data_IF_076858744980
#
_entry.id   IF_076858744980
#
_cell.length_a   1.000
_cell.length_b   1.000
_cell.length_c   1.000
_cell.angle_alpha   90.00
_cell.angle_beta   90.00
_cell.angle_gamma   90.00
#
_symmetry.space_group_name_H-M   'P 1'
#
loop_
_entity.id
_entity.type
_entity.pdbx_description
1 polymer ?
#
# COMPACT_ATOMS: atom_id res chain seq x y z
N UNK A 1 27.56 -60.64 2.11
CA UNK A 1 28.08 -59.89 2.69
C UNK A 1 28.22 -58.81 0.94
N UNK A 2 28.46 -59.23 -0.64
CA UNK A 2 28.92 -58.65 -1.37
C UNK A 2 28.16 -57.89 -1.90
N UNK A 3 26.54 -58.38 -1.80
CA UNK A 3 25.33 -57.63 -2.22
C UNK A 3 25.20 -55.93 -1.79
N UNK A 4 25.24 -56.09 -0.51
CA UNK A 4 25.21 -54.59 0.24
C UNK A 4 25.96 -53.21 -0.83
N UNK A 5 27.21 -53.74 -0.90
CA UNK A 5 28.16 -53.26 -0.97
C UNK A 5 28.31 -52.41 -2.92
N UNK A 6 27.33 -53.39 -3.69
CA UNK A 6 26.87 -52.79 -4.94
C UNK A 6 25.79 -51.33 -4.31
N UNK A 7 24.76 -51.90 -4.02
CA UNK A 7 23.74 -51.39 -3.92
C UNK A 7 24.08 -49.95 -3.56
N UNK A 8 24.60 -49.84 -2.45
CA UNK A 8 25.66 -48.76 -1.81
C UNK A 8 26.22 -48.04 -3.08
N UNK A 9 27.38 -48.70 -3.73
CA UNK A 9 27.83 -47.87 -4.91
C UNK A 9 26.67 -47.18 -5.75
N UNK A 10 25.77 -47.97 -6.43
CA UNK A 10 24.70 -47.42 -7.47
C UNK A 10 23.88 -46.59 -7.04
N UNK A 11 23.84 -46.32 -5.72
CA UNK A 11 22.93 -45.11 -4.68
C UNK A 11 23.54 -43.66 -4.46
N UNK A 12 25.30 -43.66 -4.37
CA UNK A 12 25.84 -43.07 -4.51
C UNK A 12 26.04 -42.48 -6.11
N UNK A 13 26.30 -43.62 -7.40
CA UNK A 13 26.33 -42.82 -8.67
C UNK A 13 25.44 -42.36 -9.06
N UNK A 14 24.05 -42.33 -8.70
CA UNK A 14 22.94 -42.02 -9.12
C UNK A 14 22.54 -40.34 -8.16
N UNK A 15 23.04 -40.37 -7.05
CA UNK A 15 23.10 -38.90 -6.47
C UNK A 15 24.13 -38.05 -7.08
N UNK A 16 25.11 -38.26 -7.41
CA UNK A 16 26.17 -37.91 -8.26
C UNK A 16 25.62 -37.12 -9.37
N UNK A 17 24.93 -38.41 -10.17
CA UNK A 17 24.76 -37.74 -11.27
C UNK A 17 23.20 -37.03 -11.44
N UNK A 18 22.26 -37.04 -10.53
CA UNK A 18 21.48 -35.73 -9.98
C UNK A 18 21.97 -35.23 -9.76
N UNK A 19 22.44 -34.29 -9.18
CA UNK A 19 23.64 -33.24 -8.59
C UNK A 19 24.68 -32.42 -9.94
N UNK A 20 24.86 -33.46 -10.99
CA UNK A 20 25.51 -32.83 -12.16
C UNK A 20 24.20 -32.77 -13.28
N UNK A 21 23.42 -32.90 -13.15
CA UNK A 21 22.42 -32.59 -14.16
C UNK A 21 21.65 -31.42 -13.67
N UNK A 22 21.53 -30.71 -12.32
CA UNK A 22 21.06 -30.03 -11.93
C UNK A 22 21.99 -28.49 -12.34
N UNK A 23 23.11 -28.54 -12.76
CA UNK A 23 24.20 -27.48 -13.53
C UNK A 23 23.84 -27.14 -14.32
N UNK A 24 22.92 -27.96 -15.32
CA UNK A 24 23.02 -27.32 -16.90
C UNK A 24 21.76 -26.77 -17.03
N UNK A 25 21.47 -25.19 -17.16
CA UNK A 25 20.36 -24.50 -17.50
C UNK A 25 19.69 -24.25 -16.76
N UNK A 26 20.20 -24.11 -15.16
CA UNK A 26 19.32 -22.50 -14.17
C UNK A 26 20.35 -21.11 -14.64
N UNK A 27 19.70 -20.42 -15.41
CA UNK A 27 20.15 -19.26 -15.92
C UNK A 27 20.46 -18.64 -14.03
N UNK A 28 21.30 -17.92 -14.10
CA UNK A 28 21.46 -17.11 -12.34
C UNK A 28 20.63 -15.72 -12.27
N UNK A 29 19.59 -16.02 -11.34
CA UNK A 29 18.35 -15.25 -11.02
C UNK A 29 19.11 -14.04 -9.99
N UNK A 30 19.65 -13.44 -10.92
CA UNK A 30 19.95 -11.70 -11.47
C UNK A 30 19.03 -10.70 -10.45
N UNK A 31 19.08 -10.89 -9.36
CA UNK A 31 17.85 -9.79 -8.69
C UNK A 31 18.97 -8.44 -9.10
N UNK A 32 17.92 -7.84 -10.00
CA UNK A 32 18.35 -6.64 -9.82
C UNK A 32 17.38 -5.60 -8.80
N UNK A 33 18.56 -5.40 -7.82
CA UNK A 33 18.24 -4.80 -6.59
C UNK A 33 18.40 -3.07 -7.67
N UNK A 34 16.97 -3.20 -6.81
CA UNK A 34 16.93 -0.95 -7.44
C UNK A 34 17.46 -0.46 -6.31
N UNK A 35 18.44 0.12 -6.28
CA UNK A 35 19.21 0.75 -5.07
C UNK A 35 18.85 2.21 -5.20
N UNK A 36 17.39 2.31 -4.21
CA UNK A 36 17.38 4.07 -4.04
C UNK A 36 18.31 4.71 -3.06
N UNK A 37 19.17 5.43 -3.89
CA UNK A 37 20.34 6.56 -3.44
C UNK A 37 19.26 7.20 -2.92
N UNK A 38 19.05 7.55 -1.83
CA UNK A 38 17.94 8.88 -1.39
C UNK A 38 19.36 9.79 -0.80
N UNK A 39 19.55 11.18 -1.22
CA UNK A 39 20.03 11.75 -1.65
C UNK A 39 19.56 13.06 -0.73
N UNK A 40 19.65 13.38 0.54
CA UNK A 40 19.61 14.65 1.48
C UNK A 40 20.50 15.58 0.56
N UNK A 41 19.69 16.69 0.51
CA UNK A 41 20.71 17.93 -0.03
C UNK A 41 20.03 18.68 1.11
N UNK A 42 20.97 19.11 2.21
CA UNK A 42 20.55 20.54 3.00
C UNK A 42 21.09 21.52 2.06
N UNK A 43 20.05 22.68 1.99
CA UNK A 43 20.43 23.81 1.09
C UNK A 43 20.28 25.25 2.29
N UNK A 44 20.62 25.60 2.85
CA UNK A 44 20.72 27.09 3.96
C UNK A 44 19.87 27.93 3.27
N UNK A 45 19.47 28.69 3.93
CA UNK A 45 18.30 29.97 3.57
C UNK A 45 19.23 31.45 3.70
N UNK A 46 18.48 32.30 2.58
CA UNK A 46 18.69 33.81 3.24
C UNK A 46 17.14 34.47 2.27
N UNK A 47 16.33 35.08 3.22
CA UNK A 47 15.75 36.34 3.38
C UNK A 47 15.51 36.88 2.41
N UNK A 48 14.11 38.18 2.56
CA UNK A 48 13.94 39.44 2.04
C UNK A 48 13.23 39.67 0.77
N UNK A 49 12.44 40.41 0.40
CA UNK A 49 11.14 41.04 1.70
C UNK A 49 10.04 41.78 0.38
N UNK A 50 8.42 41.98 0.78
CA UNK A 50 7.81 42.86 0.33
C UNK A 50 6.82 42.68 -0.56
N UNK A 51 5.53 43.25 0.72
CA UNK A 51 4.26 43.07 0.10
C UNK A 51 3.27 44.56 -0.54
N UNK A 52 2.24 44.13 -0.82
CA UNK A 52 0.81 42.83 -0.97
C UNK A 52 0.00 43.17 -1.94
N UNK A 53 -1.10 42.56 -2.31
CA UNK A 53 -2.69 42.54 -2.87
C UNK A 53 -3.25 41.50 -2.76
N UNK A 54 -4.31 41.90 -2.38
CA UNK A 54 -5.35 40.47 -1.91
C UNK A 54 -6.31 39.50 -2.78
N UNK A 55 -6.17 38.32 -2.58
CA UNK A 55 -7.63 37.55 -3.12
C UNK A 55 -7.07 36.18 -3.54
N UNK A 56 -6.86 35.26 -2.80
CA UNK A 56 -6.47 33.52 -2.92
C UNK A 56 -6.32 33.20 -1.62
N UNK A 57 -7.18 32.25 -1.31
CA UNK A 57 -6.70 31.57 -0.27
C UNK A 57 -5.80 30.94 -0.16
N UNK A 58 -4.52 31.04 1.32
CA UNK A 58 -2.73 30.71 0.49
C UNK A 58 -2.99 28.80 0.33
N UNK A 59 -2.20 28.68 -0.62
CA UNK A 59 -1.69 27.46 -0.74
C UNK A 59 -0.25 27.25 0.61
N UNK A 60 -0.95 26.18 1.51
CA UNK A 60 -0.06 26.66 2.35
C UNK A 60 1.20 26.15 2.27
N UNK A 61 2.52 27.57 3.10
CA UNK A 61 3.34 27.68 2.54
C UNK A 61 4.18 26.03 3.17
N UNK A 62 5.16 25.95 1.79
CA UNK A 62 6.51 24.42 2.54
C UNK A 62 6.71 24.76 4.16
N UNK A 63 6.92 25.52 4.76
CA UNK A 63 6.57 25.69 6.23
C UNK A 63 5.75 24.93 6.87
N UNK A 64 4.46 25.46 6.66
CA UNK A 64 3.11 25.10 7.52
C UNK A 64 3.05 23.27 7.17
N UNK A 65 3.37 23.11 5.43
CA UNK A 65 3.83 21.57 5.12
C UNK A 65 4.39 21.19 5.99
N UNK A 66 5.88 21.41 6.49
CA UNK A 66 6.83 20.45 6.91
C UNK A 66 6.21 20.76 8.41
N UNK A 67 6.06 21.37 9.36
CA UNK A 67 5.43 21.87 10.11
C UNK A 67 4.03 20.51 10.79
N UNK A 68 3.29 21.15 9.47
CA UNK A 68 2.18 19.74 9.55
C UNK A 68 2.62 18.43 9.49
N UNK A 69 3.27 17.88 8.86
CA UNK A 69 4.12 16.89 8.58
C UNK A 69 5.18 16.64 9.16
N UNK A 70 5.84 17.42 10.18
CA UNK A 70 6.41 17.23 11.76
C UNK A 70 5.54 16.53 12.32
N UNK A 71 4.03 17.43 13.16
CA UNK A 71 2.95 17.57 13.69
C UNK A 71 2.48 16.41 13.28
N UNK A 72 2.00 15.65 12.13
CA UNK A 72 1.02 14.56 12.15
C UNK A 72 2.33 12.79 12.39
N UNK A 73 3.42 13.26 12.02
CA UNK A 73 4.62 12.21 12.12
C UNK A 73 4.66 12.12 13.99
N UNK A 74 4.96 13.16 14.27
CA UNK A 74 4.79 13.12 16.08
C UNK A 74 3.42 12.29 16.27
N UNK A 75 2.17 12.87 16.44
CA UNK A 75 1.14 12.24 16.61
C UNK A 75 0.96 10.61 16.31
N UNK A 76 1.60 10.21 15.20
CA UNK A 76 1.98 8.78 14.77
C UNK A 76 2.38 7.95 15.57
N UNK A 77 3.54 8.18 15.81
CA UNK A 77 4.63 7.48 16.59
C UNK A 77 4.17 7.65 18.28
N UNK A 78 3.29 8.69 18.46
CA UNK A 78 3.00 8.44 19.92
C UNK A 78 1.77 7.61 19.61
N UNK A 79 1.01 7.24 18.79
CA UNK A 79 0.20 6.58 18.91
C UNK A 79 -0.05 4.98 18.82
N UNK A 80 1.35 4.48 17.86
CA UNK A 80 1.65 3.45 17.75
C UNK A 80 2.41 2.82 18.94
N UNK A 81 3.34 3.71 19.69
CA UNK A 81 3.37 3.59 21.34
C UNK A 81 2.16 3.64 22.34
N UNK A 82 1.76 3.84 22.29
CA UNK A 82 0.17 4.13 22.98
C UNK A 82 -0.37 3.01 22.74
N UNK A 83 -0.55 2.13 21.57
CA UNK A 83 -0.87 0.54 21.87
C UNK A 83 -0.44 -0.05 22.75
N UNK A 84 -1.25 -1.06 23.40
CA UNK A 84 -1.23 -2.13 24.41
C UNK A 84 -1.24 -3.17 24.18
N UNK A 85 -2.12 -3.19 23.44
CA UNK A 85 -3.02 -4.55 23.02
C UNK A 85 -2.11 -5.89 23.10
N UNK A 86 -1.36 -6.00 22.54
CA UNK A 86 0.47 -6.91 22.77
C UNK A 86 0.43 -7.07 24.13
N UNK A 87 0.44 -6.20 25.46
CA UNK A 87 1.00 -6.80 26.68
C UNK A 87 -0.25 -7.17 27.39
N UNK A 88 -1.42 -6.62 27.19
CA UNK A 88 -2.56 -7.29 27.68
C UNK A 88 -2.57 -8.88 27.97
N UNK A 89 -3.11 -9.21 29.02
CA UNK A 89 -3.34 -10.59 28.97
C UNK A 89 -4.71 -11.13 28.22
N UNK A 90 -5.03 -12.39 27.90
CA UNK A 90 -6.58 -12.85 27.07
C UNK A 90 -7.83 -12.25 27.87
N UNK A 91 -8.07 -12.15 29.41
CA UNK A 91 -9.10 -12.03 29.83
C UNK A 91 -9.35 -10.85 29.78
N UNK A 92 -7.85 -9.85 30.14
CA UNK A 92 -7.98 -8.23 29.85
C UNK A 92 -9.07 -7.58 28.53
N UNK A 93 -8.38 -8.70 27.39
CA UNK A 93 -8.71 -8.31 25.94
C UNK A 93 -10.17 -8.67 26.21
N UNK A 94 -10.71 -10.02 26.62
CA UNK A 94 -11.68 -10.51 26.45
C UNK A 94 -12.91 -9.46 26.70
N UNK A 95 -12.51 -8.42 28.20
CA UNK A 95 -13.23 -7.66 29.17
C UNK A 95 -13.16 -6.21 28.18
N UNK A 96 -12.39 -6.13 27.86
CA UNK A 96 -12.38 -4.43 26.94
C UNK A 96 -12.73 -4.44 25.38
N UNK A 97 -12.76 -5.45 24.67
CA UNK A 97 -13.93 -6.15 23.48
C UNK A 97 -15.11 -6.26 24.09
N UNK A 98 -15.46 -6.67 25.19
CA UNK A 98 -16.86 -7.51 25.87
C UNK A 98 -17.24 -8.67 24.33
N UNK A 99 -16.13 -9.76 24.44
CA UNK A 99 -16.06 -10.67 23.51
C UNK A 99 -16.07 -11.98 24.62
N UNK A 100 -17.11 -13.10 24.33
CA UNK A 100 -17.16 -14.29 25.01
C UNK A 100 -15.48 -15.31 24.69
N UNK A 101 -14.90 -15.53 25.32
CA UNK A 101 -13.87 -16.60 25.34
C UNK A 101 -14.23 -18.01 24.02
N UNK A 102 -15.24 -18.26 24.50
CA UNK A 102 -15.79 -20.04 23.99
C UNK A 102 -16.84 -19.41 22.57
N UNK A 103 -17.56 -18.51 23.21
CA UNK A 103 -18.56 -18.38 22.10
C UNK A 103 -18.65 -17.15 20.71
N UNK A 104 -17.80 -16.43 21.02
CA UNK A 104 -17.35 -15.34 20.65
C UNK A 104 -18.17 -13.98 20.71
N UNK A 105 -18.46 -13.16 19.53
CA UNK A 105 -19.60 -12.56 19.46
C UNK A 105 -21.00 -12.97 19.30
N UNK A 106 -22.16 -12.24 19.63
CA UNK A 106 -23.13 -12.45 19.27
C UNK A 106 -23.43 -11.76 17.67
N UNK A 107 -24.64 -12.63 16.21
CA UNK A 107 -24.64 -12.36 15.26
C UNK A 107 -25.69 -10.35 15.60
N UNK A 108 -25.85 -10.52 16.45
CA UNK A 108 -26.68 -9.04 16.33
C UNK A 108 -26.30 -7.93 17.13
N UNK A 109 -25.16 -8.18 17.89
CA UNK A 109 -23.43 -7.08 18.45
C UNK A 109 -22.95 -7.32 17.24
N UNK A 110 -22.02 -7.87 16.70
CA UNK A 110 -21.62 -7.82 15.37
C UNK A 110 -22.31 -6.81 14.42
N UNK A 111 -23.61 -7.13 14.03
CA UNK A 111 -24.06 -6.27 12.89
C UNK A 111 -24.59 -4.46 13.72
N UNK A 112 -24.56 -4.62 15.27
CA UNK A 112 -24.76 -3.41 15.40
C UNK A 112 -23.54 -2.64 15.82
N UNK A 113 -22.14 -3.43 16.08
CA UNK A 113 -20.88 -2.62 15.43
C UNK A 113 -20.50 -2.52 14.14
N UNK A 114 -20.85 -3.44 13.26
CA UNK A 114 -21.05 -3.35 12.08
C UNK A 114 -21.61 -1.94 11.36
N UNK A 115 -22.94 -1.83 11.82
CA UNK A 115 -23.33 -0.09 11.40
C UNK A 115 -22.53 1.01 12.10
N UNK A 116 -21.93 0.96 13.42
CA UNK A 116 -21.24 2.03 14.68
C UNK A 116 -20.15 2.11 13.79
N UNK A 117 -19.16 1.31 12.98
CA UNK A 117 -18.21 1.20 12.65
C UNK A 117 -18.08 1.41 11.09
N UNK A 118 -18.51 0.86 10.24
CA UNK A 118 -18.42 0.83 8.93
C UNK A 118 -17.85 -0.48 8.75
N UNK A 119 -17.73 -1.15 7.57
CA UNK A 119 -16.83 -2.24 7.05
C UNK A 119 -15.51 -2.21 6.87
N UNK A 120 -14.97 -3.30 7.28
CA UNK A 120 -13.26 -3.71 7.41
C UNK A 120 -13.10 -3.42 6.09
N UNK A 121 -13.02 -2.35 5.66
CA UNK A 121 -12.16 -2.02 3.99
C UNK A 121 -11.60 -0.89 3.83
N UNK A 122 -10.33 -0.68 3.28
CA UNK A 122 -9.72 0.59 2.82
C UNK A 122 -10.40 1.38 2.04
N UNK A 123 -10.93 2.45 2.66
CA UNK A 123 -11.49 3.86 1.77
C UNK A 123 -10.57 3.87 0.36
N UNK A 124 -11.34 3.34 -0.81
CA UNK A 124 -10.72 4.21 -1.71
C UNK A 124 -11.51 5.35 -2.55
N UNK A 125 -10.78 6.41 -2.40
CA UNK A 125 -11.38 7.81 -2.92
C UNK A 125 -11.56 7.35 -4.46
N UNK A 126 -12.92 7.89 -4.71
CA UNK A 126 -13.35 7.41 -6.15
C UNK A 126 -12.81 8.65 -7.34
N UNK A 127 -12.48 8.03 -8.22
CA UNK A 127 -11.86 8.93 -9.13
C UNK A 127 -13.06 9.69 -9.38
N UNK A 128 -12.61 11.10 -9.75
CA UNK A 128 -13.63 12.03 -10.26
C UNK A 128 -12.78 12.53 -11.59
N UNK A 129 -13.04 10.93 -12.80
CA UNK A 129 -12.82 11.59 -14.09
C UNK A 129 -12.30 12.57 -14.71
N UNK A 130 -13.71 13.49 -14.10
CA UNK A 130 -13.49 15.56 -15.28
C UNK A 130 -12.00 16.15 -14.79
N UNK A 131 -11.78 15.97 -13.16
CA UNK A 131 -10.67 16.40 -12.55
C UNK A 131 -9.55 15.30 -12.93
N UNK A 132 -9.72 14.46 -13.28
CA UNK A 132 -7.94 13.66 -13.86
C UNK A 132 -8.00 14.42 -14.98
N UNK A 133 -8.61 14.25 -15.60
CA UNK A 133 -8.98 14.80 -17.41
C UNK A 133 -8.55 16.29 -17.46
N UNK A 134 -9.08 17.04 -16.69
CA UNK A 134 -8.12 18.57 -16.77
C UNK A 134 -6.84 18.49 -16.01
N UNK A 135 -6.45 17.73 -14.90
CA UNK A 135 -5.08 17.69 -14.22
C UNK A 135 -4.59 17.15 -15.67
N UNK A 136 -4.58 16.29 -16.30
CA UNK A 136 -3.36 15.98 -17.57
C UNK A 136 -3.50 16.88 -18.33
N UNK A 137 -4.87 17.38 -18.65
CA UNK A 137 -4.75 18.25 -20.06
C UNK A 137 -4.20 20.09 -19.66
N UNK A 138 -4.39 20.82 -18.38
CA UNK A 138 -3.86 21.44 -18.15
C UNK A 138 -3.01 21.49 -16.82
N UNK A 139 -2.20 20.60 -16.11
CA UNK A 139 -1.26 20.51 -15.32
C UNK A 139 0.25 20.40 -16.02
N UNK A 140 1.43 20.53 -14.81
CA UNK A 140 2.02 19.99 -15.20
C UNK A 140 2.47 21.05 -16.42
N UNK A 141 3.55 20.60 -17.60
CA UNK A 141 4.12 20.51 -19.02
C UNK A 141 3.21 21.02 -19.98
N UNK A 142 1.74 20.64 -19.53
CA UNK A 142 0.85 21.35 -20.53
C UNK A 142 0.40 22.25 -20.35
N UNK A 143 0.47 22.91 -19.30
CA UNK A 143 -0.04 24.44 -18.68
C UNK A 143 0.82 25.46 -19.52
N UNK A 144 2.31 24.77 -19.94
CA UNK A 144 2.77 25.85 -21.15
C UNK A 144 2.70 26.04 -22.52
N UNK A 145 2.25 24.34 -23.37
CA UNK A 145 2.31 24.76 -24.02
C UNK A 145 0.84 25.16 -24.46
N UNK A 146 -0.35 25.23 -23.60
CA UNK A 146 -1.22 26.04 -23.65
C UNK A 146 -1.41 27.63 -23.71
N UNK A 147 -0.41 28.11 -22.98
CA UNK A 147 0.80 29.29 -23.60
C UNK A 147 0.77 29.57 -24.92
N UNK A 148 1.72 28.51 -25.40
CA UNK A 148 2.31 28.09 -26.82
C UNK A 148 1.12 28.55 -27.82
N UNK A 149 -0.08 27.87 -27.89
CA UNK A 149 -1.33 27.95 -28.15
C UNK A 149 -1.83 28.99 -28.62
N UNK A 150 -2.12 29.58 -27.04
CA UNK A 150 -2.71 31.13 -27.11
C UNK A 150 -1.91 32.22 -27.92
N UNK A 151 -0.08 32.17 -27.52
CA UNK A 151 0.22 32.97 -28.41
C UNK A 151 0.58 32.45 -29.82
N UNK A 152 0.32 31.58 -30.29
CA UNK A 152 0.58 31.29 -31.53
C UNK A 152 -1.12 31.90 -32.47
N UNK A 153 -2.02 31.80 -31.80
CA UNK A 153 -3.64 32.01 -32.21
C UNK A 153 -4.11 33.32 -32.11
N UNK A 154 -2.63 34.30 -31.22
CA UNK A 154 -2.44 35.83 -31.40
C UNK A 154 -2.02 35.82 -32.41
N UNK A 155 -0.34 35.36 -32.72
CA UNK A 155 -0.23 35.87 -34.26
C UNK A 155 -0.47 35.00 -34.74
N UNK A 156 -1.68 34.48 -35.55
CA UNK A 156 -2.13 34.47 -36.60
C UNK A 156 -2.86 35.29 -36.95
N UNK A 157 -3.60 36.28 -35.97
CA UNK A 157 -4.18 37.64 -36.04
C UNK A 157 -3.98 38.62 -35.07
N UNK A 158 -2.37 39.40 -35.73
CA UNK A 158 -2.42 40.15 -34.93
C UNK A 158 -2.87 41.69 -34.97
N UNK A 159 -3.14 42.01 -33.91
CA UNK A 159 -3.89 43.25 -33.89
C UNK A 159 -3.30 44.84 -34.23
N UNK A 160 -1.63 44.59 -34.67
CA UNK A 160 -1.64 45.76 -35.37
C UNK A 160 -1.35 45.64 -37.00
N UNK A 161 -1.56 44.45 -37.48
CA UNK A 161 -1.36 44.15 -38.75
C UNK A 161 -2.42 43.07 -39.43
N UNK A 162 -3.46 43.03 -39.87
CA UNK A 162 -4.18 42.64 -40.10
C UNK A 162 -4.16 41.28 -41.74
N UNK A 163 -2.79 41.25 -41.74
CA UNK A 163 -2.51 39.73 -42.47
C UNK A 163 -2.64 38.42 -42.17
N UNK A 164 -3.06 37.58 -42.35
CA UNK A 164 -3.72 36.42 -41.23
C UNK A 164 -2.53 35.54 -42.02
N UNK A 165 -1.93 34.92 -40.85
CA UNK A 165 -0.59 34.07 -41.34
C UNK A 165 -1.06 32.33 -41.14
N UNK A 166 -1.06 31.72 -41.81
CA UNK A 166 -1.88 30.36 -42.32
C UNK A 166 -0.75 29.63 -41.39
N UNK A 167 0.47 29.90 -41.61
CA UNK A 167 1.73 28.91 -40.61
C UNK A 167 1.10 28.78 -39.37
N UNK A 168 1.18 30.46 -38.77
CA UNK A 168 1.01 30.49 -37.54
C UNK A 168 -0.71 29.59 -36.48
N UNK A 169 -1.65 29.70 -37.63
CA UNK A 169 -2.58 28.65 -37.26
C UNK A 169 -2.21 27.23 -37.34
N UNK A 170 -1.56 26.71 -38.42
CA UNK A 170 -0.84 25.11 -38.42
C UNK A 170 0.07 24.80 -37.26
N UNK A 171 0.72 25.91 -36.68
CA UNK A 171 1.53 25.69 -35.75
C UNK A 171 0.58 25.43 -34.33
N UNK A 172 -0.73 26.11 -34.00
CA UNK A 172 -1.51 26.27 -33.33
C UNK A 172 -2.15 25.37 -33.34
N UNK A 173 -2.31 24.13 -34.45
CA UNK A 173 -3.01 22.86 -34.45
C UNK A 173 -1.88 21.78 -33.79
N UNK A 174 -1.34 22.19 -34.06
CA UNK A 174 0.30 21.05 -34.40
C UNK A 174 0.60 20.70 -33.05
N UNK A 175 0.53 22.11 -32.00
CA UNK A 175 0.60 22.28 -30.75
C UNK A 175 -0.12 21.65 -29.68
N UNK A 176 -1.82 22.12 -30.38
CA UNK A 176 -3.17 20.84 -29.78
C UNK A 176 -3.05 19.60 -30.11
N UNK A 177 -2.39 19.03 -30.85
CA UNK A 177 -2.01 17.54 -31.02
C UNK A 177 -1.49 16.86 -30.08
N UNK A 178 -0.44 17.70 -29.80
CA UNK A 178 1.30 17.41 -28.89
C UNK A 178 0.12 17.40 -27.59
N UNK A 179 -0.66 18.24 -26.95
CA UNK A 179 -0.95 18.30 -25.53
C UNK A 179 -2.23 17.40 -25.61
N UNK A 180 -3.01 16.98 -26.55
CA UNK A 180 -3.70 15.98 -26.37
C UNK A 180 -2.72 14.28 -26.45
N UNK A 181 -1.56 14.01 -26.90
CA UNK A 181 -0.82 13.02 -26.96
C UNK A 181 -0.67 13.15 -25.66
N UNK A 182 0.45 14.13 -25.14
CA UNK A 182 0.83 14.26 -24.10
C UNK A 182 -0.08 13.70 -23.31
N UNK A 183 -1.34 14.53 -22.40
CA UNK A 183 -2.35 14.23 -21.89
C UNK A 183 -3.05 12.38 -21.85
N UNK A 184 -2.60 12.44 -23.10
CA UNK A 184 -2.93 10.67 -22.93
C UNK A 184 -1.71 9.29 -22.47
N UNK A 185 -0.54 9.87 -22.78
CA UNK A 185 0.47 9.22 -22.30
C UNK A 185 0.58 9.44 -20.38
N UNK A 186 0.24 11.08 -20.12
CA UNK A 186 0.46 10.99 -18.71
C UNK A 186 -1.33 10.20 -18.28
N UNK A 187 -2.24 9.99 -18.27
CA UNK A 187 -3.73 9.59 -18.34
C UNK A 187 -2.87 7.95 -18.38
N UNK A 188 -1.75 6.88 -19.55
CA UNK A 188 -1.68 5.61 -19.23
C UNK A 188 -0.80 5.35 -17.98
N UNK A 189 0.45 6.16 -17.71
CA UNK A 189 0.90 6.19 -16.58
C UNK A 189 0.19 5.83 -15.46
N UNK A 190 -0.93 7.10 -15.44
CA UNK A 190 -1.66 7.02 -13.74
C UNK A 190 -2.66 5.65 -14.02
N UNK A 191 -3.05 5.53 -15.10
CA UNK A 191 -3.73 3.80 -15.47
C UNK A 191 -2.40 3.17 -14.78
N UNK A 192 -1.09 2.30 -15.21
CA UNK A 192 -0.79 1.80 -15.10
C UNK A 192 0.01 1.67 -13.83
N UNK A 193 -0.45 2.97 -12.55
CA UNK A 193 0.66 3.21 -11.36
C UNK A 193 -0.97 2.73 -10.32
N UNK A 194 -2.30 2.85 -10.67
CA UNK A 194 -3.47 2.99 -10.61
C UNK A 194 -3.64 1.01 -10.42
N UNK A 195 -3.45 0.43 -11.43
CA UNK A 195 -3.20 -0.89 -11.45
C UNK A 195 -2.71 -1.59 -10.66
N UNK A 196 -1.36 -1.24 -10.35
CA UNK A 196 -0.59 -2.18 -9.40
C UNK A 196 -0.74 -1.46 -7.93
N UNK A 197 -1.40 -0.47 -7.65
CA UNK A 197 -2.59 -0.31 -6.34
C UNK A 197 -3.85 -1.62 -6.10
N UNK A 198 -4.13 -1.54 -7.05
CA UNK A 198 -5.15 -2.25 -7.18
C UNK A 198 -4.90 -3.45 -6.78
N UNK A 199 -3.70 -4.10 -7.37
CA UNK A 199 -3.29 -5.60 -7.08
C UNK A 199 -2.81 -5.81 -5.81
N UNK A 200 -2.56 -4.93 -4.41
CA UNK A 200 -1.90 -4.30 -3.56
C UNK A 200 -3.37 -4.41 -2.62
N UNK A 201 -4.73 -3.84 -3.40
CA UNK A 201 -5.82 -4.17 -2.52
C UNK A 201 -6.33 -5.50 -2.50
N UNK A 202 -5.97 -6.25 -3.68
CA UNK A 202 -6.28 -7.26 -3.73
C UNK A 202 -5.82 -8.59 -2.87
N UNK A 203 -5.01 -8.18 -2.27
CA UNK A 203 -3.96 -8.76 -1.51
C UNK A 203 -4.77 -9.18 -0.17
N UNK A 204 -6.02 -7.80 0.33
CA UNK A 204 -6.84 -8.41 1.31
C UNK A 204 -7.60 -9.71 1.33
N UNK A 205 -7.62 -10.68 2.08
CA UNK A 205 -8.72 -11.81 2.09
C UNK A 205 -10.07 -11.38 1.65
N UNK A 206 -10.39 -12.48 1.16
CA UNK A 206 -11.97 -11.92 0.56
C UNK A 206 -12.93 -12.73 1.86
N UNK A 207 -12.38 -13.97 2.02
CA UNK A 207 -13.41 -14.25 3.23
C UNK A 207 -12.40 -15.07 4.10
N UNK A 208 -13.22 -14.84 5.91
CA UNK A 208 -12.35 -15.16 6.75
C UNK A 208 -13.69 -15.92 7.78
N UNK A 209 -13.11 -17.24 8.27
CA UNK A 209 -13.61 -17.82 9.78
C UNK A 209 -13.70 -17.01 10.67
N UNK A 210 -15.11 -16.95 11.48
CA UNK A 210 -14.83 -16.66 12.66
C UNK A 210 -15.99 -17.36 13.39
N UNK A 211 -16.24 -17.10 14.91
CA UNK A 211 -16.80 -17.70 16.14
C UNK A 211 -18.00 -16.56 16.06
N UNK A 212 -18.81 -17.09 15.62
CA UNK A 212 -19.63 -16.05 16.47
C UNK A 212 -21.14 -16.84 17.04
N UNK A 213 -21.67 -16.90 18.12
CA UNK A 213 -23.00 -17.91 18.84
C UNK A 213 -21.98 -18.95 19.04
N UNK A 214 -21.33 -19.22 19.37
CA UNK A 214 -20.31 -20.99 19.72
C UNK A 214 -20.51 -21.61 18.22
N UNK A 215 -20.31 -21.07 17.17
CA UNK A 215 -20.25 -21.57 16.02
C UNK A 215 -19.27 -20.93 14.60
N UNK A 216 -18.39 -21.73 14.17
CA UNK A 216 -17.64 -21.18 13.03
C UNK A 216 -18.35 -20.80 11.94
N UNK A 217 -18.40 -19.74 11.61
CA UNK A 217 -18.95 -19.02 10.20
C UNK A 217 -18.57 -18.58 9.13
N UNK A 218 -18.58 -18.49 8.16
CA UNK A 218 -17.53 -17.85 7.36
C UNK A 218 -18.31 -16.78 6.81
N UNK A 219 -17.63 -15.68 7.11
CA UNK A 219 -18.10 -14.10 6.34
C UNK A 219 -17.20 -13.37 5.59
N UNK A 220 -17.81 -12.72 4.99
CA UNK A 220 -16.27 -11.47 4.04
C UNK A 220 -15.73 -10.90 4.67
N UNK A 221 -14.24 -10.75 4.71
CA UNK A 221 -13.65 -9.98 5.60
C UNK A 221 -13.90 -8.71 5.37
N UNK A 222 -14.32 -8.14 4.87
CA UNK A 222 -15.51 -6.24 5.44
C UNK A 222 -16.14 -6.47 6.19
N UNK A 223 -17.06 -7.60 6.28
CA UNK A 223 -17.68 -7.51 7.63
C UNK A 223 -17.21 -8.15 8.93
N UNK A 224 -16.03 -8.07 8.99
CA UNK A 224 -15.62 -8.34 10.47
C UNK A 224 -15.73 -7.13 10.77
N UNK A 225 -15.54 -7.41 12.70
CA UNK A 225 -15.71 -6.56 13.31
C UNK A 225 -14.88 -6.33 14.62
N UNK A 226 -14.27 -5.17 15.47
CA UNK A 226 -13.54 -5.50 16.19
C UNK A 226 -14.19 -6.21 17.64
N UNK A 227 -13.34 -7.27 18.00
CA UNK A 227 -13.82 -8.21 19.12
C UNK A 227 -14.06 -8.93 18.57
N UNK A 228 -14.31 -9.53 16.97
CA UNK A 228 -14.37 -10.97 16.71
C UNK A 228 -13.32 -11.92 16.87
N UNK A 229 -13.70 -12.91 17.49
CA UNK A 229 -12.95 -14.44 16.99
C UNK A 229 -12.57 -15.14 15.74
N UNK A 230 -11.48 -14.72 15.15
CA UNK A 230 -10.92 -15.28 13.89
C UNK A 230 -10.21 -16.44 14.09
N UNK A 231 -10.89 -17.02 13.53
CA UNK A 231 -9.87 -18.78 13.05
C UNK A 231 -9.23 -18.52 11.88
N UNK A 232 -8.18 -18.89 11.89
CA UNK A 232 -6.75 -18.82 10.64
C UNK A 232 -6.36 -20.32 10.74
N UNK A 233 -6.60 -20.51 9.16
CA UNK A 233 -5.47 -21.80 8.96
C UNK A 233 -4.79 -21.92 8.15
N UNK A 234 -3.51 -22.66 7.70
CA UNK A 234 -2.56 -22.78 6.88
C UNK A 234 -3.25 -21.98 5.60
N UNK A 235 -2.42 -21.10 5.09
CA UNK A 235 -2.34 -20.77 3.72
C UNK A 235 -3.62 -19.60 3.28
N UNK A 236 -4.24 -19.28 5.06
CA UNK A 236 -5.24 -18.37 4.85
C UNK A 236 -4.14 -16.92 5.19
N UNK A 237 -4.76 -16.00 4.30
CA UNK A 237 -4.34 -14.59 4.83
C UNK A 237 -4.98 -13.73 5.81
N UNK A 238 -4.39 -13.11 6.65
CA UNK A 238 -4.53 -12.55 7.92
C UNK A 238 -5.99 -11.63 7.32
N UNK A 239 -7.15 -11.21 8.09
CA UNK A 239 -7.86 -10.13 7.34
C UNK A 239 -8.19 -9.09 8.43
N UNK A 240 -7.64 -8.77 9.40
CA UNK A 240 -7.47 -7.60 10.15
C UNK A 240 -6.32 -7.87 10.87
N UNK A 241 -5.81 -6.77 11.67
CA UNK A 241 -4.73 -6.90 13.01
C UNK A 241 -5.71 -7.74 14.21
N UNK A 242 -4.82 -9.02 14.09
CA UNK A 242 -5.16 -9.70 15.38
C UNK A 242 -4.68 -9.93 16.74
N UNK A 243 -5.10 -10.23 17.54
CA UNK A 243 -3.74 -10.72 18.79
C UNK A 243 -4.06 -11.93 18.71
N UNK A 244 -3.10 -12.48 18.44
CA UNK A 244 -2.94 -14.09 19.25
C UNK A 244 -3.38 -14.92 20.22
N UNK A 245 -4.31 -15.11 20.56
CA UNK A 245 -4.92 -15.85 22.30
C UNK A 245 -4.29 -16.81 21.89
N UNK A 246 -4.46 -17.69 21.03
CA UNK A 246 -4.48 -19.29 20.55
C UNK A 246 -3.60 -19.54 19.29
N UNK A 247 -2.58 -20.90 19.24
CA UNK A 247 -1.78 -20.77 18.57
C UNK A 247 -1.16 -22.31 18.19
N UNK A 248 -1.07 -22.87 17.28
CA UNK A 248 -0.65 -24.28 17.00
C UNK A 248 0.94 -23.89 17.19
N UNK A 249 2.11 -24.69 17.86
CA UNK A 249 3.36 -25.03 18.01
C UNK A 249 4.16 -24.74 16.41
N UNK A 250 3.52 -25.15 15.16
CA UNK A 250 3.92 -24.76 13.85
C UNK A 250 3.34 -23.61 13.61
N UNK A 251 2.39 -22.51 13.90
CA UNK A 251 2.00 -21.56 13.09
C UNK A 251 3.01 -20.65 13.31
N UNK A 252 2.96 -20.06 11.84
CA UNK A 252 4.08 -19.22 11.39
C UNK A 252 3.44 -17.99 10.63
N UNK A 253 3.83 -16.81 10.85
CA UNK A 253 3.18 -15.79 9.95
C UNK A 253 4.50 -15.23 8.87
N UNK A 254 4.16 -14.84 7.94
CA UNK A 254 5.20 -14.27 6.91
C UNK A 254 4.73 -12.39 7.11
N UNK A 255 5.94 -11.59 7.01
CA UNK A 255 6.16 -10.79 7.86
C UNK A 255 6.47 -9.65 6.33
N UNK A 256 6.87 -10.06 5.30
CA UNK A 256 7.38 -9.34 4.08
C UNK A 256 6.82 -7.93 3.60
N UNK A 257 5.44 -7.87 3.58
CA UNK A 257 4.62 -6.88 3.51
C UNK A 257 5.55 -5.64 4.44
N UNK A 258 5.38 -6.16 5.75
CA UNK A 258 6.28 -4.85 6.65
C UNK A 258 7.02 -4.75 7.12
N UNK A 259 8.12 -5.77 6.75
CA UNK A 259 9.51 -5.95 7.24
C UNK A 259 10.45 -5.87 6.07
N UNK A 260 9.74 -6.14 4.62
CA UNK A 260 10.59 -6.48 3.58
C UNK A 260 11.61 -7.57 3.89
N UNK A 261 11.47 -8.63 4.89
CA UNK A 261 11.94 -9.91 4.90
C UNK A 261 11.29 -10.61 5.10
N UNK A 262 11.48 -12.01 4.03
CA UNK A 262 10.55 -13.28 4.04
C UNK A 262 11.22 -14.44 4.84
N UNK A 263 11.21 -14.24 5.86
CA UNK A 263 11.69 -14.91 6.99
C UNK A 263 10.28 -15.18 7.77
N UNK A 264 9.75 -16.18 8.38
CA UNK A 264 8.76 -16.82 8.34
C UNK A 264 8.73 -16.70 9.96
N UNK A 265 7.75 -15.83 10.61
CA UNK A 265 8.16 -15.33 12.57
C UNK A 265 7.13 -16.13 12.51
N UNK A 266 7.33 -16.52 13.81
CA UNK A 266 6.52 -17.80 15.05
C UNK A 266 6.02 -16.97 15.59
N UNK A 267 4.02 -17.22 15.80
CA UNK A 267 3.52 -17.48 16.79
C UNK A 267 3.33 -17.00 18.04
N UNK A 268 3.54 -16.39 18.87
CA UNK A 268 3.55 -16.01 20.22
C UNK A 268 1.70 -15.86 21.23
N UNK A 269 1.97 -16.38 22.22
CA UNK A 269 0.58 -15.70 22.91
C UNK A 269 0.69 -14.77 23.22
N UNK A 270 1.80 -15.03 24.47
CA UNK A 270 2.36 -13.82 25.54
C UNK A 270 3.59 -12.90 24.44
N UNK A 271 2.86 -11.37 24.70
CA UNK A 271 4.24 -10.64 24.38
C UNK A 271 5.34 -10.76 24.55
N UNK A 272 6.35 -10.56 23.34
CA UNK A 272 8.07 -11.14 23.22
C UNK A 272 8.48 -9.76 23.30
N UNK A 273 7.73 -8.96 22.53
CA UNK A 273 8.25 -7.06 22.71
C UNK A 273 7.39 -5.96 23.36
N UNK A 274 8.23 -4.90 23.95
CA UNK A 274 7.67 -4.12 24.50
C UNK A 274 6.99 -2.99 22.76
N UNK A 275 7.58 -3.41 21.75
CA UNK A 275 7.07 -2.81 20.86
C UNK A 275 5.77 -3.58 19.91
N UNK A 276 4.86 -2.61 19.81
CA UNK A 276 3.83 -3.49 19.14
C UNK A 276 4.01 -4.47 17.81
N UNK A 277 4.70 -3.48 16.97
CA UNK A 277 5.44 -3.95 15.61
C UNK A 277 6.28 -5.19 15.95
N UNK A 278 7.22 -5.68 16.79
CA UNK A 278 8.13 -5.97 16.86
C UNK A 278 7.63 -7.52 17.58
N UNK A 279 6.53 -7.10 18.14
CA UNK A 279 5.88 -8.32 19.19
C UNK A 279 5.02 -9.43 17.92
N UNK A 280 5.10 -11.03 18.52
CA UNK A 280 5.25 -12.04 17.93
C UNK A 280 3.57 -12.44 18.41
N UNK A 281 3.03 -11.72 19.01
CA UNK A 281 1.51 -12.13 19.56
C UNK A 281 0.87 -11.36 18.99
N UNK A 282 1.24 -10.80 17.85
CA UNK A 282 -0.03 -10.07 17.30
C UNK A 282 0.25 -10.58 15.50
N UNK A 283 -0.73 -10.80 14.92
CA UNK A 283 -0.87 -11.05 13.42
C UNK A 283 -0.83 -9.96 12.68
N UNK A 284 -0.69 -9.74 11.81
CA UNK A 284 -1.25 -7.95 11.00
C UNK A 284 -1.67 -8.38 9.20
N UNK A 285 -2.56 -7.18 8.89
CA UNK A 285 -3.42 -7.76 7.93
C UNK A 285 -2.28 -7.00 6.60
#
# INVERSE_FOLDING_TARGET
MARDKETRKSLALVRTQTMERAQGNAAPIEFRTLSIHVTETHRSGKNNGGLPSYGKEPKPSRFWKRKQKEEVLDTETDFFSAIDFHKLSESEINLRFNSDPTSGLSQPEAGRRLKANGLNTLDSPKPNYFKMILGYTFGGFCSILWVGVITFLICWQPPLSPTPNVTNLALAILVLFVIILQAGFSAFQDFSTARVMSSILDMIPTDCHVIRDGQLVKIPASALVVGDRVHLSLGNKVPADLRIIQASSDTRFDRAVLTGESEAIEASITATDDNFLESKNIAFM
#
